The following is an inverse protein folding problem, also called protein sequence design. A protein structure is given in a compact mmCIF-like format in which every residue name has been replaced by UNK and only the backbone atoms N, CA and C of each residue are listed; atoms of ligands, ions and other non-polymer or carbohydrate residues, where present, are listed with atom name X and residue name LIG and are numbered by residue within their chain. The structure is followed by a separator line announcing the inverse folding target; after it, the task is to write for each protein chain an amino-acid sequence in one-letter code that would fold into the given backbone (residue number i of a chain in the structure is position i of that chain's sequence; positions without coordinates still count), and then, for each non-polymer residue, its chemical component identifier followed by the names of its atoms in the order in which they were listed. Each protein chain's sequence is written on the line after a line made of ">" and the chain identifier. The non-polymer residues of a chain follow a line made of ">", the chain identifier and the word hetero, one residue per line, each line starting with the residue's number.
data_IF_090897422660
#
_entry.id   IF_090897422660
#
_cell.length_a   1.000
_cell.length_b   1.000
_cell.length_c   1.000
_cell.angle_alpha   90.00
_cell.angle_beta   90.00
_cell.angle_gamma   90.00
#
_symmetry.space_group_name_H-M   'P 1'
#
loop_
_entity.id
_entity.type
_entity.pdbx_description
1 polymer ?
#
# COMPACT_ATOMS: atom_id res chain seq x y z
N UNK A 1 13.47 -5.00 -26.23
CA UNK A 1 14.03 -4.67 -24.96
C UNK A 1 13.09 -4.22 -23.77
N UNK A 2 12.96 -5.24 -22.89
CA UNK A 2 11.73 -4.68 -22.11
C UNK A 2 11.59 -3.31 -21.42
N UNK A 3 10.50 -2.98 -20.86
CA UNK A 3 10.81 -2.03 -19.92
C UNK A 3 10.07 -2.23 -18.69
N UNK A 4 10.69 -2.61 -18.10
CA UNK A 4 9.76 -2.60 -16.58
C UNK A 4 8.51 -1.57 -16.29
N UNK A 5 7.36 -2.53 -16.18
CA UNK A 5 6.10 -1.57 -16.13
C UNK A 5 6.29 -1.05 -14.27
N UNK A 6 6.10 0.48 -14.18
CA UNK A 6 6.19 0.96 -13.03
C UNK A 6 5.21 0.63 -12.18
N UNK A 7 4.23 -0.29 -12.70
CA UNK A 7 3.66 -0.87 -11.22
C UNK A 7 3.85 -2.46 -11.08
N UNK A 8 4.45 -2.71 -11.89
CA UNK A 8 5.35 -4.26 -11.31
C UNK A 8 6.50 -3.80 -10.59
N UNK A 9 7.23 -2.94 -10.45
CA UNK A 9 8.13 -2.61 -9.49
C UNK A 9 7.28 -2.19 -8.08
N UNK A 10 5.78 -1.70 -8.45
CA UNK A 10 5.54 -1.29 -7.01
C UNK A 10 5.06 -2.47 -6.33
N UNK A 11 4.57 -3.54 -6.87
CA UNK A 11 4.12 -4.47 -6.66
C UNK A 11 4.65 -5.35 -6.23
N UNK A 12 5.57 -5.54 -6.74
CA UNK A 12 7.20 -6.33 -6.05
C UNK A 12 7.44 -5.87 -4.75
N UNK A 13 7.79 -4.56 -4.93
CA UNK A 13 8.19 -3.96 -3.56
C UNK A 13 7.51 -4.10 -2.51
N UNK A 14 5.92 -4.04 -2.95
CA UNK A 14 4.50 -4.32 -1.53
C UNK A 14 4.83 -5.94 -1.35
N UNK A 15 5.25 -7.05 -2.47
CA UNK A 15 5.19 -8.05 -2.26
C UNK A 15 6.53 -8.74 -1.41
N UNK A 16 7.67 -7.84 -1.63
CA UNK A 16 9.01 -8.07 -0.41
C UNK A 16 8.65 -7.52 0.85
N UNK A 17 7.32 -7.11 1.15
CA UNK A 17 7.10 -6.26 2.42
C UNK A 17 5.78 -7.17 2.50
N UNK A 18 5.41 -8.32 2.36
CA UNK A 18 4.25 -9.05 2.97
C UNK A 18 4.83 -9.42 4.34
N UNK A 19 3.75 -9.23 5.08
CA UNK A 19 3.72 -9.70 6.67
C UNK A 19 4.45 -8.49 7.32
N UNK A 20 4.79 -7.91 6.94
CA UNK A 20 5.60 -6.42 7.27
C UNK A 20 4.61 -5.16 7.59
N UNK A 21 5.31 -4.60 8.46
CA UNK A 21 4.64 -3.37 9.32
C UNK A 21 4.49 -2.12 7.94
N UNK A 22 3.44 -1.62 8.06
CA UNK A 22 3.69 -0.16 6.59
C UNK A 22 2.63 0.52 7.61
N UNK A 23 2.95 2.01 7.28
CA UNK A 23 2.67 3.03 7.72
C UNK A 23 2.01 3.52 6.44
N UNK A 24 0.37 3.83 6.12
CA UNK A 24 -0.28 4.28 5.27
C UNK A 24 -0.58 5.84 5.27
N UNK A 25 -0.33 6.61 4.16
CA UNK A 25 -0.48 7.92 4.18
C UNK A 25 -1.44 8.23 3.25
N UNK A 26 -2.70 8.27 2.99
CA UNK A 26 -3.98 8.44 2.14
C UNK A 26 -4.63 9.58 2.23
N UNK A 27 -4.49 10.18 1.20
CA UNK A 27 -5.22 11.56 0.61
C UNK A 27 -6.37 11.57 1.12
N UNK A 28 -7.15 11.87 1.79
CA UNK A 28 -8.56 12.21 2.07
C UNK A 28 -9.51 13.37 1.70
N UNK A 29 -8.84 14.02 0.71
CA UNK A 29 -9.65 15.40 -0.14
C UNK A 29 -8.38 16.14 0.46
N UNK A 30 -8.74 17.40 0.31
CA UNK A 30 -8.17 18.95 0.13
C UNK A 30 -7.10 18.84 1.54
N UNK A 31 -5.68 19.21 1.65
CA UNK A 31 -5.50 18.79 2.84
C UNK A 31 -5.12 18.07 3.97
N UNK A 32 -5.87 16.99 3.00
CA UNK A 32 -5.74 15.86 4.18
C UNK A 32 -5.14 14.82 4.50
N UNK A 33 -4.49 14.50 4.98
CA UNK A 33 -3.74 13.36 5.20
C UNK A 33 -4.36 12.12 6.08
N UNK A 34 -4.64 11.10 6.05
CA UNK A 34 -4.87 10.03 7.24
C UNK A 34 -4.11 8.67 6.93
N UNK A 35 -3.47 9.25 8.15
CA UNK A 35 -2.37 8.31 8.36
C UNK A 35 -2.82 6.78 9.30
N UNK A 36 -2.53 5.57 9.00
CA UNK A 36 -2.73 4.57 9.67
C UNK A 36 -1.57 3.53 9.47
N UNK A 37 -1.09 2.64 10.67
CA UNK A 37 -0.88 1.84 10.53
C UNK A 37 -1.00 0.37 10.23
N UNK A 38 -0.61 -0.45 9.35
CA UNK A 38 -1.00 -1.52 9.52
C UNK A 38 0.03 -2.79 9.00
N UNK A 39 -0.19 -4.01 8.24
CA UNK A 39 0.70 -5.18 7.93
C UNK A 39 -0.26 -5.38 6.03
N UNK A 40 1.01 -5.31 5.64
CA UNK A 40 0.71 -6.35 4.23
C UNK A 40 0.13 -7.74 4.21
N UNK A 41 -1.41 -7.71 4.37
CA UNK A 41 -1.75 -9.31 4.19
C UNK A 41 -1.51 -9.70 3.36
N UNK A 42 -1.89 -8.98 2.14
CA UNK A 42 -2.10 -10.37 0.46
C UNK A 42 -1.87 -9.35 -0.63
N UNK A 43 -1.63 -9.89 -1.27
CA UNK A 43 -1.19 -8.62 -2.55
C UNK A 43 -1.95 -9.86 -3.84
N UNK A 44 -2.32 -8.79 -4.72
CA UNK A 44 -3.30 -9.91 -6.10
C UNK A 44 -2.36 -9.00 -7.05
N UNK A 45 -2.93 -9.15 -8.68
CA UNK A 45 -2.32 -9.33 -9.82
C UNK A 45 -2.63 -7.26 -9.71
N UNK A 46 -3.56 -6.72 -9.24
CA UNK A 46 -4.16 -5.51 -9.22
C UNK A 46 -3.86 -4.61 -7.81
N UNK A 47 -3.75 -4.99 -7.13
CA UNK A 47 -4.47 -4.78 -5.79
C UNK A 47 -3.24 -5.52 -4.85
N UNK A 48 -3.97 -4.88 -3.45
CA UNK A 48 -3.12 -5.17 -2.42
C UNK A 48 -4.58 -4.71 -1.13
N UNK A 49 -3.60 -5.63 -0.23
CA UNK A 49 -4.77 -5.68 1.38
C UNK A 49 -3.77 -5.42 2.53
N UNK A 50 -4.30 -4.12 3.54
CA UNK A 50 -3.82 -4.05 4.44
C UNK A 50 -4.75 -4.23 5.25
N UNK A 51 -4.20 -4.84 6.55
CA UNK A 51 -5.14 -5.29 7.83
C UNK A 51 -4.56 -3.84 8.58
N UNK A 52 -5.47 -3.08 9.05
CA UNK A 52 -5.21 -2.08 10.41
C UNK A 52 -4.83 -2.76 11.26
N UNK A 53 -3.68 -1.74 11.98
CA UNK A 53 -3.76 -2.47 13.38
C UNK A 53 -4.59 -1.68 14.68
N UNK A 54 -4.66 -0.62 14.01
CA UNK A 54 -6.02 -0.30 15.14
C UNK A 54 -7.40 -0.61 15.31
N UNK A 55 -7.73 -1.62 14.56
CA UNK A 55 -8.88 -2.70 14.56
C UNK A 55 -8.23 -3.70 13.24
N UNK A 56 -8.28 -5.12 14.13
CA UNK A 56 -7.32 -6.10 13.30
C UNK A 56 -8.58 -6.53 12.42
N UNK A 57 -9.82 -6.35 12.68
CA UNK A 57 -10.94 -6.98 12.28
C UNK A 57 -10.91 -6.00 10.26
N UNK A 58 -10.07 -4.88 10.54
CA UNK A 58 -10.06 -4.30 9.92
C UNK A 58 -9.73 -4.09 8.81
N UNK A 59 -9.89 -3.96 7.33
CA UNK A 59 -8.81 -4.33 6.17
C UNK A 59 -9.15 -3.13 5.15
N UNK A 60 -8.26 -2.56 4.77
CA UNK A 60 -8.42 -1.70 3.37
C UNK A 60 -7.23 -2.22 2.17
N UNK A 61 -8.40 -2.05 1.10
CA UNK A 61 -7.52 -2.62 -0.38
C UNK A 61 -7.38 -1.23 -1.32
N UNK A 62 -6.50 -0.98 -1.43
CA UNK A 62 -5.87 -0.04 -2.39
C UNK A 62 -4.84 -0.62 -3.90
N UNK A 63 -5.24 -0.05 -5.04
CA UNK A 63 -4.57 -0.28 -6.01
C UNK A 63 -3.03 -0.15 -6.01
N UNK A 64 -2.10 -0.67 -7.02
CA UNK A 64 -1.06 0.03 -7.15
C UNK A 64 -0.86 1.17 -7.87
N UNK A 65 -1.68 1.37 -8.53
CA UNK A 65 -2.00 2.57 -9.25
C UNK A 65 -2.43 3.85 -8.06
N UNK A 66 -3.02 3.52 -6.99
CA UNK A 66 -3.33 4.78 -6.18
C UNK A 66 -1.86 4.65 -5.39
N UNK A 67 -0.94 4.11 -5.31
CA UNK A 67 0.49 4.19 -4.82
C UNK A 67 1.64 4.53 -6.24
N UNK A 68 1.11 4.76 -7.59
CA UNK A 68 2.07 5.02 -8.37
C UNK A 68 1.32 7.04 -8.71
N UNK A 69 0.58 7.27 -8.14
CA UNK A 69 -0.35 8.31 -8.31
C UNK A 69 -0.21 9.36 -7.38
N UNK A 70 0.28 8.82 -6.14
CA UNK A 70 0.27 9.25 -4.51
C UNK A 70 -1.12 9.45 -3.98
N UNK A 71 -1.78 8.68 -4.34
CA UNK A 71 -2.92 8.67 -3.63
C UNK A 71 -3.08 8.42 -2.07
N UNK A 72 -2.14 6.91 -2.11
CA UNK A 72 -1.48 6.80 -1.04
C UNK A 72 -0.57 6.54 -1.10
N UNK A 73 0.40 6.42 -0.19
CA UNK A 73 2.02 6.52 0.66
C UNK A 73 1.91 5.52 1.17
N UNK A 74 3.09 4.51 0.86
CA UNK A 74 3.50 3.22 1.54
C UNK A 74 4.81 3.79 2.51
N UNK A 75 5.45 3.51 4.19
CA UNK A 75 6.01 4.08 4.58
C UNK A 75 6.27 2.80 4.84
N UNK A 76 7.67 1.43 4.90
CA UNK A 76 7.83 0.09 5.29
C UNK A 76 8.97 0.52 6.73
N UNK A 77 8.46 -0.23 7.63
CA UNK A 77 9.74 -0.09 8.66
C UNK A 77 10.76 -0.55 8.10
N UNK A 78 11.60 -0.40 8.84
CA UNK A 78 13.28 -0.79 8.19
C UNK A 78 13.95 -1.72 9.52
#
# INVERSE_FOLDING_TARGET
>A
MEKMNVLDSIKRNIEDHLGEKVVLKANSGRKRVVVNNGVIEKTYPSIFVVRLESDTQRKVTYSYSDVLTKTVQLVFAV
#
